data_IF_930927348753
#
_entry.id   IF_930927348753
#
_cell.length_a   1.000
_cell.length_b   1.000
_cell.length_c   1.000
_cell.angle_alpha   90.00
_cell.angle_beta   90.00
_cell.angle_gamma   90.00
#
_symmetry.space_group_name_H-M   'P 1'
#
loop_
_entity.id
_entity.type
_entity.pdbx_description
1 polymer ?
#
# COMPACT_ATOMS: atom_id res chain seq x y z
N UNK A 1 -11.65 -6.81 17.72
CA UNK A 1 -12.10 -7.50 18.89
C UNK A 1 -13.93 -6.90 19.12
N UNK A 2 -14.88 -7.71 19.41
CA UNK A 2 -15.97 -7.66 19.34
C UNK A 2 -15.99 -7.60 20.66
N UNK A 3 -17.34 -6.73 20.76
CA UNK A 3 -18.04 -7.06 22.17
C UNK A 3 -18.35 -8.38 22.60
N UNK A 4 -19.12 -9.16 21.66
CA UNK A 4 -18.88 -10.52 22.09
C UNK A 4 -18.12 -11.51 21.45
N UNK A 5 -18.02 -12.57 21.40
CA UNK A 5 -16.94 -13.60 21.07
C UNK A 5 -17.41 -13.48 19.36
N UNK A 6 -18.43 -14.01 19.16
CA UNK A 6 -19.07 -14.33 17.54
C UNK A 6 -19.37 -13.25 17.36
N UNK A 7 -18.92 -13.79 15.12
CA UNK A 7 -18.89 -13.35 14.51
C UNK A 7 -20.02 -12.79 13.63
N UNK A 8 -20.15 -11.04 13.77
CA UNK A 8 -21.19 -10.48 13.15
C UNK A 8 -21.38 -11.12 12.10
N UNK A 9 -20.30 -11.46 10.55
CA UNK A 9 -21.07 -11.61 9.80
C UNK A 9 -21.90 -13.09 9.30
N UNK A 10 -22.17 -13.69 10.86
CA UNK A 10 -22.40 -14.91 11.34
C UNK A 10 -24.10 -15.26 11.29
N UNK A 11 -24.28 -13.85 11.83
CA UNK A 11 -25.57 -13.12 12.58
C UNK A 11 -26.54 -13.53 11.60
N UNK A 12 -27.86 -14.58 11.68
CA UNK A 12 -28.81 -14.61 11.17
C UNK A 12 -30.30 -13.89 12.13
N UNK A 13 -29.94 -13.98 13.21
CA UNK A 13 -30.72 -13.47 13.92
C UNK A 13 -31.08 -14.29 15.51
N UNK A 14 -32.07 -13.70 16.04
CA UNK A 14 -31.80 -13.93 17.88
C UNK A 14 -32.03 -15.76 17.72
N UNK A 15 -31.49 -16.39 18.50
CA UNK A 15 -31.15 -17.78 18.82
C UNK A 15 -30.58 -18.81 17.66
N UNK A 16 -29.87 -18.70 16.39
CA UNK A 16 -29.15 -19.29 16.14
C UNK A 16 -27.68 -19.43 16.10
N UNK A 17 -27.18 -19.15 17.66
CA UNK A 17 -26.09 -19.40 18.19
C UNK A 17 -24.89 -18.84 17.86
N UNK A 18 -24.90 -17.78 17.01
CA UNK A 18 -24.04 -16.67 17.28
C UNK A 18 -24.60 -15.36 17.78
N UNK A 19 -23.64 -15.00 19.29
CA UNK A 19 -24.20 -14.52 20.01
C UNK A 19 -23.15 -12.60 19.58
N UNK A 20 -24.66 -11.58 19.63
CA UNK A 20 -23.61 -10.42 19.18
C UNK A 20 -24.92 -9.06 19.58
N UNK A 21 -24.11 -8.31 19.58
CA UNK A 21 -25.08 -6.81 20.75
C UNK A 21 -26.40 -6.30 19.93
N UNK A 22 -26.79 -6.81 19.24
CA UNK A 22 -28.23 -6.74 18.36
C UNK A 22 -28.93 -7.95 18.44
N UNK A 23 -28.52 -8.85 19.76
CA UNK A 23 -29.56 -9.94 19.75
C UNK A 23 -30.32 -9.24 21.17
N UNK A 24 -29.38 -8.85 22.04
CA UNK A 24 -29.55 -8.39 23.16
C UNK A 24 -29.88 -6.69 23.02
N UNK A 25 -29.50 -6.05 22.31
CA UNK A 25 -29.25 -4.42 22.12
C UNK A 25 -29.95 -4.14 21.00
N UNK A 26 -30.75 -2.94 21.10
CA UNK A 26 -30.95 -1.84 19.88
C UNK A 26 -29.55 -1.43 19.01
N UNK A 27 -29.57 -1.21 17.41
CA UNK A 27 -27.72 -0.83 17.32
C UNK A 27 -28.48 0.79 17.53
N UNK A 28 -26.74 0.95 18.29
CA UNK A 28 -26.45 2.15 18.34
C UNK A 28 -25.20 2.77 18.76
N UNK A 29 -24.77 3.49 19.37
CA UNK A 29 -23.21 3.80 19.55
C UNK A 29 -23.26 3.44 20.55
N UNK A 30 -21.21 2.97 20.89
CA UNK A 30 -20.78 1.98 22.02
C UNK A 30 -19.76 2.30 21.87
N UNK A 31 -19.12 2.69 22.96
CA UNK A 31 -17.99 2.99 23.71
C UNK A 31 -17.11 2.12 24.77
N UNK A 32 -15.95 1.38 24.25
CA UNK A 32 -15.42 0.62 25.03
C UNK A 32 -13.93 1.00 25.93
N UNK A 33 -14.25 0.24 26.85
CA UNK A 33 -12.93 0.42 27.70
C UNK A 33 -11.99 -0.34 27.92
N UNK A 34 -10.91 -0.46 27.12
CA UNK A 34 -9.72 -1.30 27.37
C UNK A 34 -9.05 -1.22 28.33
N UNK A 35 -8.70 -2.03 28.96
CA UNK A 35 -7.15 -2.28 30.12
C UNK A 35 -6.24 -3.12 29.63
N UNK A 36 -5.22 -2.50 29.37
CA UNK A 36 -4.37 -3.48 29.32
C UNK A 36 -3.38 -4.10 30.40
N UNK A 37 -2.42 -5.20 30.55
CA UNK A 37 -2.42 -5.83 31.78
C UNK A 37 -1.11 -5.25 32.31
N UNK A 38 -0.91 -5.73 33.30
CA UNK A 38 0.42 -5.15 34.24
C UNK A 38 1.71 -5.43 33.64
N UNK A 39 2.11 -4.01 33.78
CA UNK A 39 3.49 -3.63 33.06
C UNK A 39 4.47 -3.38 34.21
N UNK A 40 5.55 -4.18 34.11
CA UNK A 40 6.54 -4.01 35.38
C UNK A 40 7.61 -2.83 34.46
N UNK A 41 7.58 -1.49 35.92
CA UNK A 41 8.63 -0.35 34.95
C UNK A 41 9.46 -0.58 36.36
N UNK A 42 10.47 -0.20 35.76
CA UNK A 42 11.52 0.10 36.78
C UNK A 42 11.85 1.15 36.39
N UNK A 43 12.59 1.76 37.40
CA UNK A 43 12.65 3.36 36.97
C UNK A 43 14.47 3.56 36.29
N UNK A 44 13.92 4.03 34.86
CA UNK A 44 14.92 4.07 34.29
C UNK A 44 14.45 3.44 32.79
N UNK A 45 13.34 2.85 32.57
CA UNK A 45 13.45 1.71 31.55
C UNK A 45 12.27 2.74 30.49
N UNK A 46 12.81 2.11 29.36
CA UNK A 46 12.20 3.03 27.92
C UNK A 46 11.12 2.36 27.58
N UNK A 47 9.37 2.62 27.85
CA UNK A 47 8.89 1.81 26.91
C UNK A 47 8.02 2.49 25.46
N UNK A 48 8.16 1.63 24.52
CA UNK A 48 7.06 1.98 23.55
C UNK A 48 5.79 1.89 23.43
N UNK A 49 5.07 2.38 23.14
CA UNK A 49 3.52 2.21 22.61
C UNK A 49 3.55 2.65 21.29
N UNK A 50 2.80 1.79 20.52
CA UNK A 50 2.53 1.34 19.05
C UNK A 50 0.73 1.92 18.73
N UNK A 51 -0.09 2.75 18.53
CA UNK A 51 -1.22 2.96 18.49
C UNK A 51 -1.35 3.22 16.86
N UNK A 52 -2.00 1.63 16.29
CA UNK A 52 -3.04 2.00 14.92
C UNK A 52 -4.48 1.89 14.99
N UNK A 53 -4.73 3.37 13.92
CA UNK A 53 -5.95 3.73 13.76
C UNK A 53 -6.58 2.70 12.37
N UNK A 54 -7.07 1.47 12.37
CA UNK A 54 -7.74 1.19 11.36
C UNK A 54 -8.89 1.71 10.28
N UNK A 55 -9.69 1.85 9.27
CA UNK A 55 -10.65 1.95 8.93
C UNK A 55 -10.63 1.40 7.57
N UNK A 56 -12.00 0.68 7.76
CA UNK A 56 -12.44 -0.40 6.62
C UNK A 56 -13.59 0.61 6.28
N UNK A 57 -13.88 0.64 4.87
CA UNK A 57 -14.86 0.88 4.04
C UNK A 57 -15.75 0.06 3.15
N UNK A 58 -17.08 -0.80 3.71
CA UNK A 58 -17.67 -1.98 2.49
C UNK A 58 -18.95 -1.08 2.18
N UNK A 59 -19.76 -1.54 0.86
CA UNK A 59 -20.89 -1.13 0.90
C UNK A 59 -21.73 -1.15 1.84
N UNK A 60 -22.23 -2.26 3.00
CA UNK A 60 -22.13 -2.67 4.40
C UNK A 60 -21.90 -2.19 5.66
N UNK A 61 -22.39 -2.57 6.64
CA UNK A 61 -21.61 -2.80 7.75
C UNK A 61 -20.70 -3.95 8.11
N UNK A 62 -21.77 -5.32 7.24
CA UNK A 62 -21.12 -6.62 7.45
C UNK A 62 -19.67 -6.56 6.76
N UNK A 63 -19.97 -6.10 5.38
CA UNK A 63 -18.69 -6.03 4.09
C UNK A 63 -17.40 -4.71 5.00
N UNK A 64 -17.65 -3.97 5.51
CA UNK A 64 -17.14 -3.21 6.59
C UNK A 64 -16.25 -3.86 7.35
N UNK A 65 -16.55 -4.69 7.84
CA UNK A 65 -16.72 -5.44 8.99
C UNK A 65 -15.47 -6.67 8.26
N UNK A 66 -15.53 -7.42 7.45
CA UNK A 66 -14.96 -8.22 6.60
C UNK A 66 -13.61 -7.41 5.76
N UNK A 67 -13.49 -6.60 5.70
CA UNK A 67 -12.31 -6.00 5.39
C UNK A 67 -11.36 -5.25 6.47
N UNK A 68 -12.05 -5.04 7.50
CA UNK A 68 -11.42 -4.76 8.78
C UNK A 68 -10.59 -5.92 9.32
N UNK A 69 -11.39 -7.31 9.34
CA UNK A 69 -10.76 -8.19 9.67
C UNK A 69 -9.16 -8.32 8.50
N UNK A 70 -9.62 -8.72 7.71
CA UNK A 70 -8.60 -8.33 6.16
C UNK A 70 -7.25 -7.51 7.13
N UNK A 71 -7.86 -6.31 7.52
CA UNK A 71 -6.71 -4.81 7.49
C UNK A 71 -5.99 -5.21 8.72
N UNK A 72 -6.82 -5.88 9.84
CA UNK A 72 -6.31 -6.02 11.22
C UNK A 72 -5.28 -7.59 11.04
N UNK A 73 -5.52 -8.45 10.13
CA UNK A 73 -4.47 -9.16 9.46
C UNK A 73 -2.57 -8.10 9.09
N UNK A 74 -3.58 -8.07 8.12
CA UNK A 74 -2.45 -6.99 7.45
C UNK A 74 -1.32 -6.12 8.58
N UNK A 75 -1.93 -5.55 9.89
CA UNK A 75 -1.27 -4.15 11.28
C UNK A 75 -0.66 -5.29 11.59
N UNK A 76 -1.34 -6.59 12.24
CA UNK A 76 -0.31 -7.57 13.10
C UNK A 76 0.18 -8.12 12.60
N UNK A 77 0.75 -8.52 11.03
CA UNK A 77 1.65 -8.57 10.56
C UNK A 77 2.72 -7.83 10.30
N UNK A 78 2.47 -6.12 10.20
CA UNK A 78 3.26 -4.86 10.10
C UNK A 78 3.89 -5.62 11.29
N UNK A 79 2.98 -5.33 12.43
CA UNK A 79 3.58 -5.36 13.81
C UNK A 79 4.94 -6.49 14.30
N UNK A 80 4.16 -7.83 14.11
CA UNK A 80 4.95 -8.75 13.95
C UNK A 80 6.70 -8.69 13.13
N UNK A 81 6.59 -7.70 11.75
CA UNK A 81 7.84 -7.64 11.32
C UNK A 81 8.89 -5.94 11.97
N UNK A 82 7.68 -5.66 13.05
CA UNK A 82 8.31 -4.08 13.46
C UNK A 82 8.30 -3.07 12.42
N UNK A 83 7.06 -3.43 11.47
CA UNK A 83 7.05 -2.15 10.54
C UNK A 83 7.88 -1.89 9.63
N UNK A 84 8.54 -3.21 9.57
CA UNK A 84 9.83 -3.33 8.17
C UNK A 84 9.59 -2.77 7.32
N UNK A 85 10.00 -1.70 6.71
CA UNK A 85 9.43 -1.48 5.66
C UNK A 85 10.76 -2.78 4.34
N UNK A 86 10.23 -2.17 3.14
CA UNK A 86 10.96 -3.18 2.43
C UNK A 86 12.44 -2.39 1.99
N UNK A 87 13.57 -2.68 1.88
CA UNK A 87 14.84 -1.70 1.22
C UNK A 87 14.39 -0.87 0.10
N UNK A 88 14.86 0.41 0.84
CA UNK A 88 14.49 1.47 -0.35
C UNK A 88 15.49 0.97 -1.70
N UNK A 89 14.94 1.48 -3.04
CA UNK A 89 16.32 1.26 -3.86
C UNK A 89 17.58 2.46 -3.31
N UNK A 90 18.46 1.51 -3.89
CA UNK A 90 20.02 2.57 -3.60
C UNK A 90 20.84 4.13 -4.31
N UNK A 91 20.49 4.81 -3.74
CA UNK A 91 21.00 6.16 -4.12
C UNK A 91 22.19 5.79 -5.50
N UNK A 92 21.68 6.60 -6.16
CA UNK A 92 22.76 6.70 -7.77
C UNK A 92 23.59 7.45 -7.05
N UNK A 93 24.91 7.50 -7.58
CA UNK A 93 26.14 7.89 -7.66
C UNK A 93 26.46 9.05 -8.90
N UNK A 94 25.81 10.17 -8.15
CA UNK A 94 26.01 11.51 -9.26
C UNK A 94 27.11 12.32 -9.57
N UNK A 95 27.61 12.18 -11.01
CA UNK A 95 28.90 12.76 -10.84
C UNK A 95 28.17 14.24 -11.57
N UNK A 96 29.25 15.43 -11.61
CA UNK A 96 28.69 16.55 -12.27
C UNK A 96 29.84 17.31 -13.02
N UNK A 97 29.68 17.49 -14.29
CA UNK A 97 30.33 18.03 -15.32
C UNK A 97 30.05 19.07 -15.46
N UNK A 98 30.45 20.31 -16.77
CA UNK A 98 29.32 21.67 -17.33
C UNK A 98 30.57 22.14 -18.88
N UNK A 99 29.18 22.56 -19.37
CA UNK A 99 29.73 22.65 -21.02
C UNK A 99 29.33 24.31 -20.86
N UNK A 100 29.93 25.34 -21.13
CA UNK A 100 29.91 26.59 -21.65
C UNK A 100 28.84 27.26 -20.58
N UNK A 101 27.71 27.18 -20.84
CA UNK A 101 26.46 27.82 -19.79
C UNK A 101 25.53 26.48 -18.96
N UNK A 102 26.02 25.67 -18.94
CA UNK A 102 25.23 24.42 -18.47
C UNK A 102 25.79 23.71 -18.00
N UNK A 103 25.17 23.23 -16.30
CA UNK A 103 25.25 21.90 -16.02
C UNK A 103 24.83 20.67 -16.59
N UNK A 104 25.93 19.41 -16.42
CA UNK A 104 25.54 18.28 -16.91
C UNK A 104 25.93 16.99 -15.51
N UNK A 105 24.45 16.61 -15.34
CA UNK A 105 24.42 15.49 -14.69
C UNK A 105 24.80 14.69 -15.13
N UNK A 106 25.46 13.75 -14.44
CA UNK A 106 26.03 12.10 -14.78
C UNK A 106 25.99 11.18 -14.21
N UNK A 107 25.14 10.43 -13.78
CA UNK A 107 24.92 9.00 -12.89
C UNK A 107 24.73 7.81 -13.34
N UNK A 108 25.30 7.45 -14.49
CA UNK A 108 26.17 6.37 -15.05
C UNK A 108 27.93 5.85 -14.90
N UNK A 109 27.69 5.13 -13.14
CA UNK A 109 28.79 4.37 -12.88
C UNK A 109 29.25 3.30 -13.93
N UNK A 110 28.63 2.88 -14.89
CA UNK A 110 28.96 2.39 -16.04
C UNK A 110 28.77 0.45 -15.74
N UNK A 111 28.26 0.50 -14.25
CA UNK A 111 27.31 -0.75 -13.92
C UNK A 111 26.26 -1.17 -13.58
N UNK A 112 25.51 0.36 -13.04
CA UNK A 112 24.22 0.37 -13.59
C UNK A 112 23.28 -0.15 -12.25
N UNK A 113 24.16 -0.99 -11.15
CA UNK A 113 23.93 -1.80 -10.08
C UNK A 113 22.16 -1.50 -9.43
N UNK A 114 21.86 -0.19 -9.84
CA UNK A 114 20.64 0.64 -9.09
C UNK A 114 19.82 0.33 -9.82
N UNK A 115 19.38 0.03 -11.06
CA UNK A 115 18.54 -0.53 -11.83
C UNK A 115 18.22 -2.15 -12.20
N UNK A 116 19.45 -3.02 -11.33
CA UNK A 116 18.75 -4.27 -11.03
C UNK A 116 17.62 -4.76 -9.56
N UNK A 117 17.28 -2.89 -8.85
CA UNK A 117 16.82 -3.32 -7.67
C UNK A 117 15.83 -4.01 -7.30
N UNK A 118 15.46 -4.80 -7.19
CA UNK A 118 14.46 -5.83 -6.73
C UNK A 118 14.51 -5.84 -4.74
N UNK A 119 13.34 -5.48 -4.53
CA UNK A 119 13.04 -6.30 -2.90
C UNK A 119 11.45 -6.61 -2.28
N UNK A 120 12.00 -7.85 -2.01
CA UNK A 120 10.21 -8.00 -1.34
C UNK A 120 9.50 -7.52 -0.42
N UNK A 121 8.32 -7.83 -0.38
CA UNK A 121 7.57 -7.03 0.33
C UNK A 121 6.66 -7.74 0.51
N UNK A 122 6.54 -8.85 1.92
CA UNK A 122 5.89 -9.65 3.01
C UNK A 122 4.86 -8.86 3.60
N UNK A 123 4.69 -7.77 3.39
CA UNK A 123 3.22 -6.68 3.76
C UNK A 123 1.89 -7.27 2.83
N UNK A 124 2.24 -6.79 1.48
CA UNK A 124 1.47 -7.07 0.49
C UNK A 124 2.45 -8.69 -0.39
N UNK A 125 0.54 -9.43 -0.15
CA UNK A 125 0.46 -10.68 -1.21
C UNK A 125 0.16 -10.25 -2.39
N UNK A 126 0.35 -10.83 -3.39
CA UNK A 126 -0.32 -11.10 -5.18
C UNK A 126 -1.76 -11.33 -4.73
N UNK A 127 -2.73 -11.14 -4.91
CA UNK A 127 -3.76 -11.51 -5.50
C UNK A 127 -3.81 -12.57 -6.00
N UNK A 128 -3.70 -13.74 -5.28
CA UNK A 128 -3.99 -15.16 -6.17
C UNK A 128 -4.78 -15.53 -5.94
N UNK A 129 -5.66 -15.57 -6.82
CA UNK A 129 -7.24 -16.64 -6.77
C UNK A 129 -6.94 -18.07 -6.54
N UNK A 130 -6.17 -18.23 -5.43
CA UNK A 130 -5.57 -19.75 -5.18
C UNK A 130 -6.95 -20.39 -3.61
N UNK A 131 -7.71 -20.87 -4.31
CA UNK A 131 -8.84 -21.71 -3.91
C UNK A 131 -9.71 -21.32 -3.98
N UNK A 132 -11.05 -21.46 -4.08
CA UNK A 132 -12.13 -21.65 -3.29
C UNK A 132 -12.22 -22.34 -1.97
N UNK A 133 -12.16 -22.16 -0.98
CA UNK A 133 -12.35 -22.53 0.01
C UNK A 133 -13.89 -22.69 -0.03
N UNK A 134 -14.20 -23.72 -0.21
CA UNK A 134 -15.72 -24.12 -0.37
C UNK A 134 -16.36 -24.58 1.20
N UNK A 135 -16.26 -24.53 1.95
CA UNK A 135 -17.24 -24.16 3.02
C UNK A 135 -18.42 -25.05 3.10
N UNK A 136 -18.23 -26.43 2.76
CA UNK A 136 -19.57 -27.03 2.54
C UNK A 136 -20.67 -26.95 3.64
N UNK A 137 -22.00 -26.61 3.81
CA UNK A 137 -22.80 -26.60 4.88
C UNK A 137 -23.89 -28.04 4.67
N UNK A 138 -24.32 -28.65 5.55
CA UNK A 138 -25.62 -29.36 5.32
C UNK A 138 -26.74 -29.06 6.31
N UNK A 139 -27.89 -28.70 5.05
CA UNK A 139 -29.38 -28.60 5.67
C UNK A 139 -30.23 -29.34 5.00
N UNK A 140 -31.30 -29.25 5.76
CA UNK A 140 -32.31 -29.66 4.96
C UNK A 140 -33.08 -28.51 4.61
N UNK A 141 -33.83 -28.59 3.06
CA UNK A 141 -34.63 -27.75 2.80
C UNK A 141 -35.98 -28.12 1.70
N UNK A 142 -36.92 -27.97 1.70
CA UNK A 142 -37.54 -27.98 0.93
C UNK A 142 -37.72 -27.78 -0.73
N UNK A 143 -36.93 -26.88 -0.97
CA UNK A 143 -36.08 -26.42 -2.31
C UNK A 143 -34.34 -25.32 -2.10
N UNK A 144 -34.06 -26.32 -2.88
CA UNK A 144 -32.62 -25.96 -3.37
C UNK A 144 -32.09 -25.62 -4.32
N UNK A 145 -32.57 -25.11 -4.99
CA UNK A 145 -32.72 -24.36 -6.08
C UNK A 145 -31.97 -23.14 -6.56
N UNK A 146 -31.60 -22.51 -5.33
CA UNK A 146 -31.23 -21.06 -5.10
C UNK A 146 -29.33 -21.60 -4.22
N UNK A 147 -29.19 -22.70 -4.01
CA UNK A 147 -27.82 -22.83 -3.53
C UNK A 147 -27.16 -23.04 -4.15
N UNK A 148 -25.68 -22.83 -3.98
CA UNK A 148 -24.55 -23.27 -5.01
C UNK A 148 -24.05 -24.63 -4.87
N UNK A 149 -23.10 -25.31 -6.01
CA UNK A 149 -22.27 -26.76 -5.64
C UNK A 149 -23.50 -27.60 -5.01
N UNK A 150 -24.75 -28.01 -5.10
CA UNK A 150 -25.73 -28.57 -4.17
C UNK A 150 -25.39 -29.99 -4.83
N UNK A 151 -25.07 -30.81 -3.51
CA UNK A 151 -25.42 -32.73 -3.77
C UNK A 151 -26.09 -32.94 -2.83
N UNK A 152 -27.71 -33.58 -3.33
CA UNK A 152 -28.30 -34.43 -2.32
C UNK A 152 -28.02 -35.48 -1.72
N UNK A 153 -28.01 -35.37 -0.60
CA UNK A 153 -27.34 -36.49 -0.13
C UNK A 153 -28.47 -37.63 0.71
N UNK A 154 -29.73 -36.84 1.07
CA UNK A 154 -30.53 -37.83 1.35
C UNK A 154 -31.76 -37.35 0.95
N UNK A 155 -33.29 -38.12 1.28
CA UNK A 155 -34.49 -37.64 0.72
C UNK A 155 -35.72 -37.99 1.13
N UNK A 156 -36.55 -37.06 1.81
CA UNK A 156 -37.62 -38.16 2.93
C UNK A 156 -39.04 -37.64 2.43
N UNK A 157 -39.93 -38.40 2.39
CA UNK A 157 -40.90 -37.51 2.10
C UNK A 157 -41.89 -37.07 3.33
N UNK A 158 -42.56 -35.92 3.79
CA UNK A 158 -43.68 -36.07 4.81
C UNK A 158 -44.76 -35.79 4.24
N UNK A 159 -45.61 -35.85 5.17
CA UNK A 159 -47.22 -35.26 5.02
C UNK A 159 -47.56 -34.10 5.68
N UNK A 160 -48.08 -33.15 4.93
CA UNK A 160 -47.78 -31.99 5.94
C UNK A 160 -49.95 -32.32 5.93
N UNK A 161 -50.55 -32.31 7.58
CA UNK A 161 -51.97 -32.69 8.11
C UNK A 161 -52.56 -31.11 7.35
N UNK A 162 -51.97 -30.13 7.77
CA UNK A 162 -52.76 -28.67 7.45
C UNK A 162 -52.99 -28.30 5.95
N UNK A 163 -51.94 -28.94 5.06
CA UNK A 163 -52.57 -28.42 3.74
C UNK A 163 -52.86 -29.62 2.94
N UNK A 164 -53.00 -30.83 3.88
CA UNK A 164 -53.40 -32.54 3.29
C UNK A 164 -52.14 -32.62 2.11
N UNK A 165 -50.87 -32.08 1.54
CA UNK A 165 -50.18 -32.38 0.87
C UNK A 165 -49.24 -33.35 1.36
N UNK A 166 -48.43 -34.04 0.53
CA UNK A 166 -46.70 -34.37 0.49
C UNK A 166 -46.18 -33.61 0.29
N UNK A 167 -44.91 -33.65 0.88
CA UNK A 167 -43.92 -32.81 0.37
C UNK A 167 -42.18 -33.25 0.98
N UNK A 168 -41.52 -33.03 -0.18
CA UNK A 168 -40.58 -33.88 -0.01
C UNK A 168 -38.87 -33.01 1.13
N UNK A 169 -38.37 -33.21 1.61
CA UNK A 169 -36.99 -32.36 2.14
C UNK A 169 -36.28 -33.25 1.74
N UNK A 170 -34.83 -32.54 1.16
CA UNK A 170 -33.97 -32.86 0.73
C UNK A 170 -32.63 -32.68 1.74
N UNK A 171 -31.86 -33.25 2.69
CA UNK A 171 -30.56 -33.33 2.66
C UNK A 171 -29.54 -33.17 1.40
N UNK A 172 -29.51 -31.73 2.20
CA UNK A 172 -28.33 -30.90 0.96
C UNK A 172 -26.89 -30.72 1.42
N UNK A 173 -25.51 -31.32 0.84
CA UNK A 173 -24.62 -30.57 1.19
C UNK A 173 -24.56 -29.28 0.04
N UNK A 174 -24.57 -28.23 0.36
CA UNK A 174 -23.98 -26.58 -0.67
C UNK A 174 -23.18 -25.96 -0.27
N UNK A 175 -22.66 -25.32 -0.90
CA UNK A 175 -21.59 -24.16 -0.70
C UNK A 175 -22.41 -23.11 0.01
N UNK A 176 -21.67 -22.96 1.05
CA UNK A 176 -21.87 -22.13 2.72
C UNK A 176 -21.23 -20.61 1.95
N UNK A 177 -19.86 -20.37 2.16
CA UNK A 177 -19.17 -19.52 2.16
C UNK A 177 -17.74 -19.70 0.97
N UNK A 178 -17.97 -18.85 -0.48
CA UNK A 178 -16.62 -18.76 -1.12
C UNK A 178 -15.56 -17.85 -0.23
N UNK A 179 -14.89 -18.06 0.70
CA UNK A 179 -13.82 -17.21 0.58
C UNK A 179 -12.73 -16.81 -0.21
N UNK A 180 -12.53 -15.59 -0.52
CA UNK A 180 -11.26 -15.09 -1.10
C UNK A 180 -10.48 -14.63 -0.71
N UNK A 181 -9.51 -15.90 -0.14
CA UNK A 181 -7.99 -15.15 0.90
C UNK A 181 -6.93 -14.72 0.22
N UNK A 182 -6.46 -13.23 0.47
CA UNK A 182 -5.01 -12.78 0.15
C UNK A 182 -3.62 -13.40 0.19
N UNK A 183 -3.85 -15.15 0.08
CA UNK A 183 -2.92 -15.80 0.17
C UNK A 183 -1.53 -16.19 -1.05
N UNK A 184 -1.65 -15.10 -1.90
CA UNK A 184 -0.70 -15.07 -2.43
C UNK A 184 1.02 -15.15 -2.18
N UNK A 185 1.87 -15.42 -3.16
CA UNK A 185 3.10 -15.05 -3.03
C UNK A 185 3.65 -13.62 -2.41
N UNK A 186 4.61 -13.21 -1.85
CA UNK A 186 5.10 -12.06 -1.40
C UNK A 186 5.63 -11.54 -2.64
N UNK A 187 4.79 -9.92 -2.82
CA UNK A 187 5.03 -9.03 -4.25
C UNK A 187 6.39 -8.16 -3.85
N UNK A 188 6.99 -7.89 -4.64
CA UNK A 188 8.38 -7.18 -5.02
C UNK A 188 8.08 -5.55 -5.43
N UNK A 189 8.74 -4.81 -4.73
CA UNK A 189 9.14 -3.52 -5.31
C UNK A 189 10.68 -3.67 -6.74
N UNK A 190 10.24 -3.22 -8.13
CA UNK A 190 10.91 -3.21 -9.00
C UNK A 190 11.96 -2.00 -8.83
N UNK A 191 12.68 -2.25 -9.44
CA UNK A 191 12.92 -0.50 -10.48
C UNK A 191 12.83 -0.47 -11.53
N UNK A 192 11.88 1.21 -11.33
CA UNK A 192 11.01 1.74 -12.37
C UNK A 192 11.49 2.84 -13.04
N UNK A 193 12.48 3.49 -12.40
CA UNK A 193 12.84 4.65 -13.11
C UNK A 193 14.00 5.40 -11.88
N UNK A 194 14.09 6.89 -12.48
CA UNK A 194 15.00 8.24 -11.92
C UNK A 194 14.04 8.92 -11.59
N UNK A 195 14.41 10.17 -10.47
CA UNK A 195 13.97 11.41 -10.15
C UNK A 195 15.21 12.62 -10.03
N UNK A 196 14.85 13.55 -10.89
CA UNK A 196 15.84 14.51 -10.80
C UNK A 196 15.74 16.23 -10.40
N UNK A 197 15.94 16.49 -9.15
CA UNK A 197 15.08 17.53 -8.61
C UNK A 197 17.05 18.53 -8.40
N UNK A 198 15.90 19.70 -8.65
CA UNK A 198 16.66 21.14 -7.91
C UNK A 198 16.25 21.50 -6.62
N UNK A 199 17.23 21.64 -5.71
CA UNK A 199 17.21 22.19 -4.77
C UNK A 199 17.34 23.75 -4.18
N UNK A 200 16.83 23.91 -3.27
CA UNK A 200 17.25 25.61 -2.99
C UNK A 200 18.47 25.38 -1.79
N UNK A 201 18.83 24.54 -1.10
CA UNK A 201 20.28 24.70 0.02
C UNK A 201 21.05 23.33 -0.53
N UNK A 202 21.99 23.26 0.01
CA UNK A 202 23.14 22.32 0.18
C UNK A 202 22.31 20.81 1.18
N UNK A 203 22.15 21.25 2.11
CA UNK A 203 20.77 20.31 2.96
C UNK A 203 19.81 19.64 1.95
N UNK A 204 19.01 20.29 1.74
CA UNK A 204 17.64 19.99 0.98
C UNK A 204 16.80 20.77 1.41
N UNK A 205 16.65 21.48 2.29
CA UNK A 205 16.20 22.45 2.90
C UNK A 205 15.47 23.54 2.22
N UNK A 206 14.06 24.16 2.20
CA UNK A 206 13.60 24.87 1.60
C UNK A 206 12.90 24.48 0.13
N UNK A 207 12.68 25.05 -0.58
CA UNK A 207 12.23 24.79 -1.76
C UNK A 207 12.77 23.45 -3.00
N UNK A 208 12.12 22.76 -3.20
CA UNK A 208 12.49 21.82 -4.41
C UNK A 208 11.63 21.79 -5.49
N UNK A 209 12.19 21.41 -6.62
CA UNK A 209 11.41 21.00 -7.75
C UNK A 209 12.14 20.07 -8.20
N UNK A 210 11.11 18.90 -8.70
CA UNK A 210 11.83 17.95 -9.76
C UNK A 210 11.41 18.78 -11.51
N UNK A 211 12.76 18.42 -12.05
CA UNK A 211 13.19 18.86 -13.27
C UNK A 211 12.72 17.86 -14.46
N UNK A 212 13.43 16.15 -13.86
CA UNK A 212 13.03 15.41 -14.85
C UNK A 212 12.46 14.14 -13.96
N UNK A 213 12.03 13.35 -15.12
CA UNK A 213 11.84 11.82 -14.36
C UNK A 213 12.31 11.29 -15.93
N UNK A 214 12.78 9.54 -15.47
CA UNK A 214 13.05 9.21 -16.58
C UNK A 214 13.10 7.49 -16.16
N UNK A 215 12.17 7.33 -16.86
CA UNK A 215 11.31 6.13 -16.50
C UNK A 215 11.29 4.50 -17.42
N UNK A 216 11.01 3.31 -17.08
CA UNK A 216 11.21 2.28 -18.15
C UNK A 216 10.05 2.60 -19.04
N UNK A 217 10.32 1.99 -20.29
CA UNK A 217 9.23 1.90 -21.50
C UNK A 217 8.49 0.78 -21.29
N UNK A 218 7.42 1.41 -20.45
CA UNK A 218 6.28 0.15 -19.87
C UNK A 218 4.88 0.53 -19.83
N UNK A 219 4.60 1.76 -20.47
CA UNK A 219 3.08 2.35 -20.03
C UNK A 219 3.11 2.65 -18.80
N UNK A 220 3.81 2.38 -17.88
CA UNK A 220 3.47 3.40 -16.19
C UNK A 220 4.36 4.39 -16.49
N UNK A 221 3.40 5.77 -16.55
CA UNK A 221 3.40 6.65 -16.81
C UNK A 221 3.22 7.37 -15.23
N UNK A 222 2.33 7.11 -14.70
CA UNK A 222 1.63 7.65 -13.04
C UNK A 222 1.33 6.81 -12.35
N UNK A 223 2.19 7.21 -10.76
CA UNK A 223 1.49 6.02 -9.61
C UNK A 223 1.04 6.60 -9.03
N UNK A 224 -0.15 6.59 -8.62
CA UNK A 224 -1.68 6.99 -7.68
C UNK A 224 -0.91 6.25 -6.42
N UNK A 225 -1.49 6.96 -5.24
CA UNK A 225 -1.39 6.15 -3.95
C UNK A 225 -2.30 6.88 -2.79
N UNK A 226 -2.68 5.90 -1.85
CA UNK A 226 -3.53 6.29 -1.25
C UNK A 226 -2.90 7.14 0.61
N UNK A 227 -3.15 8.04 0.28
CA UNK A 227 -2.15 9.35 0.88
C UNK A 227 -2.86 9.79 2.70
N UNK A 228 -2.98 9.67 3.49
CA UNK A 228 -3.61 10.55 4.71
C UNK A 228 -3.38 11.81 4.60
N UNK A 229 -4.19 12.70 4.17
CA UNK A 229 -4.26 13.95 4.70
C UNK A 229 -4.53 14.59 5.42
N UNK A 230 -3.35 15.26 6.41
CA UNK A 230 -3.93 15.83 7.88
C UNK A 230 -4.55 16.94 7.50
N UNK A 231 -5.11 17.70 6.67
CA UNK A 231 -5.81 18.78 6.62
C UNK A 231 -7.39 18.74 6.65
N UNK A 232 -7.76 17.34 5.98
CA UNK A 232 -9.07 16.81 5.15
C UNK A 232 -9.19 15.58 6.56
N UNK A 233 -7.91 15.08 7.45
CA UNK A 233 -8.21 13.75 8.15
C UNK A 233 -9.17 12.87 7.34
N UNK A 234 -8.80 12.33 6.17
CA UNK A 234 -9.49 12.00 5.26
C UNK A 234 -7.61 10.93 4.55
N UNK A 235 -7.86 9.53 4.01
CA UNK A 235 -6.90 9.01 2.83
C UNK A 235 -7.23 9.57 1.87
N UNK A 236 -6.48 10.45 1.21
CA UNK A 236 -6.98 10.47 -0.70
C UNK A 236 -5.96 10.08 -1.16
N UNK A 237 -6.25 9.61 -2.88
CA UNK A 237 -5.62 9.46 -3.76
C UNK A 237 -5.26 9.90 -4.18
N UNK A 238 -3.96 10.30 -4.25
CA UNK A 238 -2.89 11.10 -5.09
C UNK A 238 -2.08 10.52 -5.69
N UNK A 239 -2.03 11.01 -6.95
CA UNK A 239 -0.28 11.12 -7.54
C UNK A 239 0.89 11.03 -7.23
N UNK A 240 1.47 10.31 -6.51
CA UNK A 240 2.65 10.25 -6.25
C UNK A 240 3.81 10.22 -6.71
N UNK A 241 3.89 9.80 -8.14
CA UNK A 241 4.62 9.67 -9.33
C UNK A 241 4.21 10.03 -10.56
N UNK A 242 5.27 10.36 -11.28
CA UNK A 242 4.43 10.71 -12.63
C UNK A 242 5.97 10.70 -13.69
N UNK A 243 5.68 10.27 -14.52
CA UNK A 243 7.34 10.10 -15.93
C UNK A 243 6.13 10.22 -17.16
N UNK A 244 7.17 9.69 -18.39
CA UNK A 244 6.42 10.15 -19.29
C UNK A 244 6.85 8.77 -20.72
N UNK A 245 7.38 7.68 -19.81
CA UNK A 245 7.42 6.23 -20.63
C UNK A 245 8.80 6.88 -21.04
N UNK A 246 9.79 7.81 -20.52
CA UNK A 246 10.69 8.22 -21.96
C UNK A 246 11.85 7.52 -22.00
N UNK A 247 11.84 6.03 -21.12
CA UNK A 247 13.54 5.37 -21.43
C UNK A 247 14.18 6.03 -20.12
N UNK A 248 15.10 4.94 -20.08
CA UNK A 248 16.08 5.61 -18.77
C UNK A 248 17.37 6.18 -19.37
N UNK A 249 17.15 7.64 -18.91
CA UNK A 249 18.56 8.13 -19.11
C UNK A 249 19.49 7.75 -17.77
N UNK A 250 20.76 7.90 -18.22
CA UNK A 250 21.28 7.98 -17.19
C UNK A 250 22.01 9.78 -17.10
N UNK A 251 22.05 11.21 -17.68
CA UNK A 251 22.24 11.70 -18.02
C UNK A 251 21.80 13.09 -18.23
N UNK A 252 21.63 14.00 -17.41
CA UNK A 252 20.67 15.02 -18.11
C UNK A 252 21.67 16.61 -18.40
N UNK A 253 21.97 17.43 -18.95
CA UNK A 253 21.85 18.78 -19.08
C UNK A 253 20.61 19.89 -18.71
N UNK A 254 21.29 20.80 -17.95
CA UNK A 254 20.16 21.98 -17.21
C UNK A 254 21.34 23.14 -17.78
N UNK A 255 20.56 24.20 -18.35
CA UNK A 255 20.77 25.24 -18.60
C UNK A 255 20.03 26.46 -18.34
N UNK A 256 18.76 25.71 -17.22
CA UNK A 256 17.96 26.69 -16.69
C UNK A 256 17.67 26.87 -15.41
N UNK A 257 17.56 27.67 -14.00
CA UNK A 257 16.99 27.26 -12.85
C UNK A 257 15.10 26.88 -12.68
N UNK A 258 15.18 25.93 -12.73
CA UNK A 258 13.67 25.22 -12.60
C UNK A 258 13.74 25.92 -11.42
N UNK A 259 13.79 26.14 -10.02
CA UNK A 259 13.28 26.90 -8.99
C UNK A 259 12.83 28.36 -9.24
N UNK A 260 13.31 29.15 -10.41
CA UNK A 260 13.20 30.19 -10.84
C UNK A 260 12.59 30.62 -11.94
N UNK A 261 11.63 29.89 -11.96
CA UNK A 261 11.00 29.76 -13.29
C UNK A 261 11.69 29.29 -15.00
N UNK A 262 12.59 28.38 -14.40
CA UNK A 262 13.51 28.48 -15.85
C UNK A 262 14.26 29.51 -16.61
N UNK A 263 14.53 30.47 -15.50
CA UNK A 263 15.51 31.67 -16.32
C UNK A 263 17.07 30.92 -16.28
N UNK A 264 17.50 31.42 -17.03
CA UNK A 264 19.39 31.19 -17.71
C UNK A 264 20.11 31.05 -16.19
N UNK A 265 20.60 29.95 -15.96
CA UNK A 265 21.82 29.93 -15.15
C UNK A 265 22.50 31.22 -14.78
N UNK A 266 22.67 31.61 -13.35
CA UNK A 266 23.46 32.93 -13.38
C UNK A 266 24.66 32.38 -12.55
N UNK A 267 25.81 32.83 -13.21
CA UNK A 267 27.18 32.73 -13.27
C UNK A 267 27.07 33.45 -11.63
N UNK A 268 28.50 32.80 -10.80
CA UNK A 268 28.72 32.65 -9.37
C UNK A 268 27.74 32.64 -8.72
N UNK A 269 27.04 31.56 -9.03
CA UNK A 269 25.66 31.48 -7.82
C UNK A 269 26.20 29.58 -7.70
N UNK A 270 25.47 29.05 -6.50
CA UNK A 270 25.59 27.80 -6.32
C UNK A 270 24.47 27.21 -6.45
N UNK A 271 24.27 25.80 -7.49
CA UNK A 271 23.25 25.23 -7.53
C UNK A 271 22.88 23.90 -6.59
N UNK A 272 21.89 23.23 -6.43
CA UNK A 272 21.77 21.98 -5.96
C UNK A 272 21.16 21.32 -6.49
N UNK A 273 21.63 19.76 -6.52
CA UNK A 273 20.68 18.65 -7.54
C UNK A 273 21.06 17.41 -6.55
N UNK A 274 20.14 17.05 -6.58
CA UNK A 274 19.58 15.23 -6.43
C UNK A 274 19.38 14.53 -7.67
N UNK A 275 19.79 13.14 -7.26
CA UNK A 275 19.14 12.16 -8.67
C UNK A 275 18.36 11.04 -7.45
N UNK A 276 17.30 10.43 -7.67
CA UNK A 276 16.82 9.24 -6.92
C UNK A 276 17.02 8.48 -7.51
N UNK A 277 16.51 6.79 -7.48
CA UNK A 277 15.84 6.14 -8.12
C UNK A 277 14.91 5.70 -7.47
N UNK A 278 13.80 4.83 -7.84
CA UNK A 278 12.39 4.98 -7.66
C UNK A 278 12.25 3.15 -7.76
N UNK A 279 11.50 2.21 -7.19
CA UNK A 279 10.87 1.06 -7.35
C UNK A 279 9.28 1.59 -7.38
N UNK A 280 8.57 0.13 -8.15
CA UNK A 280 7.31 0.38 -7.74
C UNK A 280 6.94 -1.28 -7.61
N UNK A 281 6.08 -1.43 -6.96
CA UNK A 281 4.87 -2.10 -6.57
C UNK A 281 3.64 -1.54 -6.74
N UNK A 282 2.58 -2.79 -8.07
CA UNK A 282 1.06 -1.83 -8.05
C UNK A 282 0.40 -2.81 -7.08
N UNK A 283 0.98 -3.54 -6.28
CA UNK A 283 0.64 -4.05 -4.73
C UNK A 283 0.55 -3.18 -3.68
N UNK A 284 1.82 -2.96 -3.40
CA UNK A 284 2.67 -2.48 -2.66
C UNK A 284 1.81 -0.92 -1.60
N UNK A 285 2.00 -1.25 -0.28
CA UNK A 285 1.43 0.00 0.62
C UNK A 285 2.99 0.80 1.15
N UNK A 286 3.25 1.54 0.61
CA UNK A 286 3.09 2.61 -0.86
C UNK A 286 3.34 1.94 -1.25
N UNK A 287 3.03 2.53 -2.96
CA UNK A 287 3.09 2.10 -4.54
C UNK A 287 4.45 1.79 -4.77
N UNK A 288 5.55 2.94 -3.67
CA UNK A 288 6.32 3.48 -4.73
C UNK A 288 7.79 3.48 -3.42
N UNK A 289 8.64 3.28 -3.56
CA UNK A 289 10.02 3.75 -2.78
C UNK A 289 10.47 4.14 -4.07
N UNK A 290 11.18 5.25 -3.11
CA UNK A 290 12.60 6.62 -3.32
C UNK A 290 13.38 6.35 -2.79
N UNK A 291 14.79 6.00 -3.55
CA UNK A 291 16.40 6.08 -2.24
C UNK A 291 16.20 7.56 -1.85
N UNK A 292 17.24 7.24 -0.74
CA UNK A 292 17.49 8.65 0.07
C UNK A 292 17.63 9.76 -0.89
N UNK A 293 17.82 11.02 -0.57
CA UNK A 293 18.33 12.16 -1.17
C UNK A 293 20.27 12.34 -0.92
N UNK A 294 21.07 12.08 -2.16
CA UNK A 294 22.15 12.71 -1.72
C UNK A 294 22.54 14.01 -2.60
N UNK A 295 22.41 14.75 -1.95
CA UNK A 295 22.73 16.39 -2.35
C UNK A 295 23.86 16.55 -2.54
N UNK A 296 24.00 17.60 -3.57
CA UNK A 296 25.42 17.75 -4.27
C UNK A 296 25.29 19.11 -4.92
N UNK A 297 26.30 19.93 -4.67
CA UNK A 297 26.67 21.26 -4.79
C UNK A 297 27.41 21.35 -6.18
N UNK A 298 27.14 22.66 -7.18
CA UNK A 298 27.88 22.82 -8.03
C UNK A 298 28.13 24.59 -7.96
N UNK A 299 28.96 24.98 -8.21
CA UNK A 299 28.94 27.12 -8.24
C UNK A 299 29.47 26.93 -9.40
N UNK A 300 28.63 27.64 -10.18
CA UNK A 300 29.32 28.21 -11.84
C UNK A 300 30.40 29.22 -11.67
N UNK A 301 31.31 29.02 -12.57
CA UNK A 301 32.32 29.78 -12.30
C UNK A 301 33.30 30.54 -13.83
N UNK A 302 33.31 31.77 -14.12
CA UNK A 302 33.95 32.64 -15.05
C UNK A 302 35.08 31.75 -15.36
N UNK A 303 34.47 30.80 -16.71
CA UNK A 303 35.58 30.37 -17.75
C UNK A 303 36.86 31.75 -18.11
N UNK A 304 37.00 32.58 -17.91
CA UNK A 304 38.28 33.77 -17.66
C UNK A 304 38.84 33.72 -16.92
N UNK A 305 38.48 33.05 -15.65
CA UNK A 305 39.50 33.23 -14.20
C UNK A 305 40.99 31.95 -14.40
N UNK A 306 40.11 30.57 -14.92
CA UNK A 306 40.88 29.64 -14.70
C UNK A 306 42.27 29.17 -15.26
N UNK A 307 43.06 30.59 -16.02
CA UNK A 307 43.80 30.45 -16.26
C UNK A 307 44.97 31.64 -15.88
N UNK A 308 44.48 32.12 -14.88
CA UNK A 308 45.62 32.52 -14.00
C UNK A 308 45.79 32.12 -12.58
N UNK A 309 46.77 31.28 -12.72
CA UNK A 309 47.29 30.55 -11.37
C UNK A 309 48.39 29.33 -12.02
#
# INVERSE_FOLDING_TARGET
MFVHPDDPNDNTGAGDGVWVDSDDHASGDRRFLMNVGPFTLASGDTQEVVFGMLIARGSDALSSITALKQIDQLAQLAYDIDFALPESPTTPDVTISTDADAIILSWDDGVNAVESYSAVDVIDKLPVPSAYDTTYATGWFTDHSQLDGVTVLDTVNDYDPDNQEWYSLYLVQYIDVIDTTWEGENTSFTFQGYNVYQLETASGQGAKKRIATYDLVDGITEIFDDVFDATLGETINRRVQFGSDSGIKRSLLIDADGLNAGIPLKTNRAYYFAVTSYGYNPYGIPRTLESPKKYIDYKTTNWNNSRRS
#
